data_IF_418855658003
#
_entry.id   IF_418855658003
#
_cell.length_a   1.000
_cell.length_b   1.000
_cell.length_c   1.000
_cell.angle_alpha   90.00
_cell.angle_beta   90.00
_cell.angle_gamma   90.00
#
_symmetry.space_group_name_H-M   'P 1'
#
loop_
_entity.id
_entity.type
_entity.pdbx_description
1 polymer ?
#
# COMPACT_ATOMS: atom_id res chain seq x y z
N UNK A 1 -23.05 -5.46 11.72
CA UNK A 1 -22.38 -5.58 10.07
C UNK A 1 -21.88 -3.62 9.63
N UNK A 2 -20.95 -3.25 9.31
CA UNK A 2 -20.68 -1.86 9.10
C UNK A 2 -21.18 -1.74 7.72
N UNK A 3 -21.32 -0.55 7.52
CA UNK A 3 -21.70 0.45 5.96
C UNK A 3 -21.25 0.68 5.65
N UNK A 4 -20.51 0.58 4.12
CA UNK A 4 -19.37 1.11 3.59
C UNK A 4 -19.70 1.82 1.94
N UNK A 5 -18.98 2.73 1.61
CA UNK A 5 -19.00 2.97 0.67
C UNK A 5 -18.16 3.26 -0.22
N UNK A 6 -17.96 2.72 -1.61
CA UNK A 6 -16.83 2.68 -2.10
C UNK A 6 -17.05 4.58 -3.22
N UNK A 7 -16.43 5.54 -3.25
CA UNK A 7 -15.95 6.63 -4.10
C UNK A 7 -14.51 6.03 -5.07
N UNK A 8 -15.30 6.24 -6.48
CA UNK A 8 -14.41 5.43 -7.75
C UNK A 8 -15.06 4.07 -8.07
N UNK A 9 -15.32 3.58 -8.83
CA UNK A 9 -15.70 2.86 -9.45
C UNK A 9 -14.47 1.87 -10.48
N UNK A 10 -13.90 2.27 -10.45
CA UNK A 10 -12.58 1.54 -11.42
C UNK A 10 -12.65 0.11 -11.07
N UNK A 11 -11.27 -0.07 -11.93
CA UNK A 11 -10.53 -1.47 -11.39
C UNK A 11 -10.29 -2.36 -10.29
N UNK A 12 -9.45 -1.12 -9.24
CA UNK A 12 -9.03 -1.54 -8.32
C UNK A 12 -10.34 -1.39 -7.03
N UNK A 13 -11.67 -0.95 -7.69
CA UNK A 13 -12.63 -0.84 -6.47
C UNK A 13 -13.34 -1.92 -6.64
N UNK A 14 -13.53 -2.86 -8.26
CA UNK A 14 -14.35 -3.80 -7.59
C UNK A 14 -14.34 -4.63 -9.30
N UNK A 15 -13.32 -3.79 -10.54
CA UNK A 15 -13.91 -4.11 -11.89
C UNK A 15 -12.95 -5.50 -11.98
N UNK A 16 -12.25 -5.95 -11.26
CA UNK A 16 -11.11 -6.71 -11.34
C UNK A 16 -12.21 -8.32 -11.35
N UNK A 17 -12.58 -8.16 -10.79
CA UNK A 17 -13.84 -8.79 -10.37
C UNK A 17 -14.98 -9.46 -11.29
N UNK A 18 -15.24 -8.70 -12.31
CA UNK A 18 -15.77 -8.81 -13.45
C UNK A 18 -14.88 -9.94 -14.64
N UNK A 19 -13.90 -9.83 -14.13
CA UNK A 19 -12.36 -10.47 -15.66
C UNK A 19 -13.03 -12.10 -15.65
N UNK A 20 -12.73 -12.73 -13.97
CA UNK A 20 -12.55 -13.57 -13.41
C UNK A 20 -11.20 -14.60 -13.34
N UNK A 21 -10.43 -13.74 -13.23
CA UNK A 21 -9.01 -13.85 -13.53
C UNK A 21 -8.18 -13.86 -12.69
N UNK A 22 -8.62 -13.67 -11.44
CA UNK A 22 -8.25 -13.62 -10.03
C UNK A 22 -8.65 -14.51 -8.99
N UNK A 23 -8.13 -15.77 -8.69
CA UNK A 23 -8.53 -16.29 -7.33
C UNK A 23 -7.98 -15.55 -5.93
N UNK A 24 -7.43 -14.66 -6.00
CA UNK A 24 -7.24 -13.62 -5.11
C UNK A 24 -8.00 -12.54 -4.88
N UNK A 25 -8.67 -12.08 -3.63
CA UNK A 25 -8.88 -10.77 -3.36
C UNK A 25 -8.66 -9.92 -3.27
N UNK A 26 -8.67 -8.65 -4.11
CA UNK A 26 -7.43 -7.83 -4.71
C UNK A 26 -8.07 -6.24 -4.70
N UNK A 27 -9.54 -6.62 -4.96
CA UNK A 27 -10.31 -5.11 -5.01
C UNK A 27 -10.94 -4.70 -3.75
N UNK A 28 -11.69 -3.60 -3.41
CA UNK A 28 -12.34 -2.93 -2.33
C UNK A 28 -13.60 -3.84 -1.80
N UNK A 29 -14.45 -3.59 -3.45
CA UNK A 29 -15.68 -4.10 -3.38
C UNK A 29 -15.51 -5.76 -2.65
N UNK A 30 -14.77 -6.86 -2.94
CA UNK A 30 -14.56 -8.18 -2.83
C UNK A 30 -13.85 -8.31 -1.80
N UNK A 31 -13.21 -7.42 -1.32
CA UNK A 31 -12.69 -7.32 0.11
C UNK A 31 -13.73 -7.24 1.23
N UNK A 32 -15.04 -6.52 0.71
CA UNK A 32 -16.15 -5.94 1.33
C UNK A 32 -17.13 -7.30 1.49
N UNK A 33 -17.42 -7.69 0.35
CA UNK A 33 -18.33 -9.04 0.18
C UNK A 33 -17.54 -10.41 0.73
N UNK A 34 -16.69 -10.39 1.00
CA UNK A 34 -15.79 -11.41 1.30
C UNK A 34 -15.37 -11.60 2.91
N UNK A 35 -15.87 -10.67 4.19
CA UNK A 35 -15.73 -10.33 5.51
C UNK A 35 -17.00 -10.02 6.04
N UNK A 36 -16.96 -10.85 6.85
CA UNK A 36 -18.71 -10.80 7.63
C UNK A 36 -19.17 -9.93 8.61
N UNK A 37 -18.27 -8.58 8.52
CA UNK A 37 -18.55 -7.34 9.72
C UNK A 37 -18.90 -6.40 8.43
N UNK A 38 -18.70 -6.65 7.39
CA UNK A 38 -18.98 -4.94 6.40
C UNK A 38 -20.27 -5.37 5.22
N UNK A 39 -20.96 -4.84 5.19
CA UNK A 39 -22.14 -4.29 4.01
C UNK A 39 -21.72 -3.09 2.88
N UNK A 40 -21.34 -3.58 2.03
CA UNK A 40 -21.54 -2.44 0.59
C UNK A 40 -22.38 -2.25 0.52
N UNK A 41 -22.99 -0.72 1.19
CA UNK A 41 -24.46 -0.31 0.66
C UNK A 41 -24.37 0.60 -0.41
N UNK A 42 -23.22 1.41 -0.72
CA UNK A 42 -23.38 2.38 -1.86
C UNK A 42 -21.63 2.74 -2.16
N UNK A 43 -21.80 3.43 -3.72
CA UNK A 43 -20.76 3.25 -4.45
C UNK A 43 -21.42 4.96 -4.74
N UNK A 44 -20.22 5.34 -5.48
CA UNK A 44 -20.01 6.80 -6.70
C UNK A 44 -18.99 7.04 -7.31
N UNK A 45 -19.48 7.51 -8.49
CA UNK A 45 -18.29 7.46 -9.57
C UNK A 45 -18.68 9.12 -10.29
N UNK A 46 -18.13 9.80 -11.14
CA UNK A 46 -18.21 11.06 -11.41
C UNK A 46 -18.91 10.29 -12.95
N UNK A 47 -18.55 9.08 -13.77
CA UNK A 47 -19.29 8.75 -14.95
C UNK A 47 -20.10 8.07 -14.34
N UNK A 48 -21.74 8.57 -15.05
CA UNK A 48 -22.94 7.51 -14.91
C UNK A 48 -22.83 6.34 -15.48
N UNK A 49 -22.31 6.20 -16.39
CA UNK A 49 -22.52 4.98 -16.78
C UNK A 49 -21.81 3.60 -15.96
N UNK A 50 -20.65 4.12 -15.49
CA UNK A 50 -19.56 3.35 -14.35
C UNK A 50 -20.12 2.98 -13.12
N UNK A 51 -20.85 4.26 -12.54
CA UNK A 51 -21.52 4.04 -11.32
C UNK A 51 -22.32 2.56 -11.15
N UNK A 52 -23.74 3.27 -12.79
CA UNK A 52 -24.94 2.08 -12.69
C UNK A 52 -24.06 0.84 -13.16
N UNK A 53 -23.08 0.47 -13.40
CA UNK A 53 -22.65 -0.95 -14.22
C UNK A 53 -22.18 -1.33 -12.93
N UNK A 54 -21.15 -0.56 -12.14
CA UNK A 54 -21.01 -1.06 -11.07
C UNK A 54 -21.54 -1.52 -9.80
N UNK A 55 -23.10 -0.94 -9.59
CA UNK A 55 -23.65 -0.99 -8.72
C UNK A 55 -24.82 -2.26 -9.22
N UNK A 56 -24.78 -3.09 -10.23
CA UNK A 56 -25.41 -3.66 -11.09
C UNK A 56 -24.43 -4.95 -10.81
N UNK A 57 -23.42 -4.72 -10.85
CA UNK A 57 -22.26 -6.13 -10.72
C UNK A 57 -22.01 -6.23 -9.04
N UNK A 58 -22.10 -5.04 -8.80
CA UNK A 58 -21.42 -5.13 -7.19
C UNK A 58 -23.09 -5.50 -5.92
N UNK A 59 -24.21 -5.17 -6.73
CA UNK A 59 -25.41 -5.09 -6.46
C UNK A 59 -25.30 -4.66 -4.92
N UNK A 60 -25.28 -3.17 -5.00
CA UNK A 60 -25.33 -1.69 -4.66
C UNK A 60 -26.53 -1.26 -4.79
N UNK A 61 -26.82 -0.59 -3.74
CA UNK A 61 -28.19 0.11 -3.87
C UNK A 61 -28.64 1.11 -4.25
N UNK A 62 -27.53 1.57 -3.29
CA UNK A 62 -27.38 3.48 -3.11
C UNK A 62 -26.07 3.67 -3.99
N UNK A 63 -26.32 4.30 -5.32
CA UNK A 63 -25.38 4.64 -6.52
C UNK A 63 -26.18 5.98 -6.97
N UNK A 64 -25.03 6.82 -6.96
CA UNK A 64 -24.71 8.41 -7.78
C UNK A 64 -23.45 8.97 -8.66
N UNK A 65 -23.81 9.83 -8.96
CA UNK A 65 -22.65 10.63 -9.08
C UNK A 65 -22.36 11.76 -8.24
N UNK A 66 -23.14 12.17 -7.58
CA UNK A 66 -23.12 12.86 -6.80
C UNK A 66 -22.97 11.93 -5.29
N UNK A 67 -21.45 12.67 -4.55
CA UNK A 67 -21.20 12.19 -3.47
C UNK A 67 -21.68 11.96 -2.58
N UNK A 68 -22.51 13.50 -2.16
CA UNK A 68 -22.99 13.98 -0.77
C UNK A 68 -24.49 13.40 -0.77
N UNK A 69 -25.55 13.27 -1.96
CA UNK A 69 -26.35 12.15 -2.59
C UNK A 69 -26.23 11.26 -1.58
N UNK A 70 -25.20 10.10 -2.07
CA UNK A 70 -25.09 9.15 -1.51
C UNK A 70 -24.66 8.19 0.49
N UNK A 71 -23.77 9.50 0.48
CA UNK A 71 -23.12 9.76 1.65
C UNK A 71 -24.38 10.11 3.01
N UNK A 72 -25.00 10.98 2.24
CA UNK A 72 -26.52 11.50 3.47
C UNK A 72 -27.01 10.57 3.11
N UNK A 73 -27.71 9.31 2.06
CA UNK A 73 -28.42 8.47 1.89
C UNK A 73 -27.86 7.19 3.06
N UNK A 74 -26.68 6.82 3.21
CA UNK A 74 -26.08 5.54 3.59
C UNK A 74 -25.36 5.56 4.87
N UNK A 75 -25.45 7.10 5.48
CA UNK A 75 -24.31 7.50 6.62
C UNK A 75 -23.50 6.19 6.89
N UNK A 76 -22.15 6.15 5.87
CA UNK A 76 -21.84 4.61 5.83
C UNK A 76 -20.51 5.02 7.51
N UNK A 77 -20.17 3.86 7.76
CA UNK A 77 -19.32 3.29 9.13
C UNK A 77 -17.92 3.83 8.31
N UNK A 78 -17.66 3.29 6.99
CA UNK A 78 -15.74 3.25 6.18
C UNK A 78 -16.86 3.62 4.86
N UNK A 79 -15.31 4.56 4.54
CA UNK A 79 -15.79 5.26 3.06
C UNK A 79 -14.47 4.61 2.29
N UNK A 80 -14.77 3.46 1.56
CA UNK A 80 -12.89 4.09 0.43
C UNK A 80 -13.17 4.78 -0.50
N UNK A 81 -12.18 5.38 -1.13
CA UNK A 81 -11.84 6.33 -1.90
C UNK A 81 -10.40 5.59 -2.94
N UNK A 82 -11.39 5.16 -3.98
CA UNK A 82 -10.41 4.45 -5.03
C UNK A 82 -10.58 5.23 -6.04
N UNK A 83 -10.47 6.43 -6.34
CA UNK A 83 -10.70 7.59 -7.49
C UNK A 83 -9.03 7.67 -8.45
N UNK A 84 -9.13 8.23 -9.11
CA UNK A 84 -7.59 8.90 -9.26
C UNK A 84 -7.07 9.26 -8.39
N UNK A 85 -5.41 9.42 -8.22
CA UNK A 85 -4.61 9.74 -7.44
C UNK A 85 -4.89 11.16 -6.90
N UNK A 86 -4.89 12.21 -8.30
CA UNK A 86 -5.02 13.48 -8.52
C UNK A 86 -6.29 14.06 -7.98
N UNK A 87 -6.72 13.22 -7.12
CA UNK A 87 -8.59 13.49 -6.77
C UNK A 87 -8.81 13.14 -5.10
N UNK A 88 -7.69 12.49 -4.79
CA UNK A 88 -7.49 11.48 -3.57
C UNK A 88 -7.96 13.19 -2.28
N UNK A 89 -7.29 14.16 -2.49
CA UNK A 89 -7.17 15.16 -1.34
C UNK A 89 -8.22 16.38 -1.46
N UNK A 90 -9.00 16.33 -2.62
CA UNK A 90 -10.31 16.95 -2.49
C UNK A 90 -11.80 16.26 -2.12
N UNK A 91 -11.68 14.98 -2.28
CA UNK A 91 -13.03 14.09 -2.04
C UNK A 91 -12.63 13.70 -0.26
N UNK A 92 -11.37 13.39 0.26
CA UNK A 92 -11.34 13.25 1.66
C UNK A 92 -11.64 14.66 2.19
N UNK A 93 -11.15 15.77 1.80
CA UNK A 93 -11.67 16.99 2.46
C UNK A 93 -13.16 17.61 2.21
N UNK A 94 -13.71 16.86 1.02
CA UNK A 94 -14.90 17.10 0.69
C UNK A 94 -15.83 15.98 2.22
N UNK A 95 -15.77 15.32 1.83
CA UNK A 95 -16.12 14.20 2.98
C UNK A 95 -16.19 14.59 4.58
N UNK A 96 -14.81 15.17 4.83
CA UNK A 96 -14.65 15.87 5.72
C UNK A 96 -14.94 17.09 6.25
N UNK A 97 -15.45 17.98 5.37
CA UNK A 97 -15.91 19.35 5.57
C UNK A 97 -17.76 19.46 5.44
N UNK A 98 -18.16 18.59 4.93
CA UNK A 98 -19.41 19.12 4.01
C UNK A 98 -20.99 18.22 4.53
N UNK A 99 -20.14 16.55 5.17
CA UNK A 99 -21.41 15.86 5.14
C UNK A 99 -22.03 15.40 6.60
N UNK A 100 -23.18 15.81 6.54
CA UNK A 100 -23.77 15.87 7.87
C UNK A 100 -23.75 14.94 9.43
N UNK A 101 -23.17 13.56 8.69
CA UNK A 101 -22.70 12.56 9.70
C UNK A 101 -21.39 12.15 8.90
N UNK A 102 -20.10 12.47 9.30
CA UNK A 102 -18.49 11.61 8.86
C UNK A 102 -18.82 10.25 9.37
N UNK A 103 -17.93 9.48 8.50
CA UNK A 103 -17.85 8.17 8.60
C UNK A 103 -16.69 8.22 9.78
N UNK A 104 -16.67 6.86 10.49
CA UNK A 104 -15.88 6.51 11.21
C UNK A 104 -14.26 6.17 11.27
N UNK A 105 -14.02 6.03 10.00
CA UNK A 105 -12.98 5.40 9.34
C UNK A 105 -13.18 6.07 7.64
N UNK A 106 -11.40 6.37 7.35
CA UNK A 106 -11.98 6.41 5.54
C UNK A 106 -10.52 5.38 4.92
N UNK A 107 -10.91 4.35 4.43
CA UNK A 107 -9.78 3.88 3.32
C UNK A 107 -9.20 4.52 2.15
N UNK A 108 -8.23 4.70 1.95
CA UNK A 108 -7.85 5.90 1.14
C UNK A 108 -6.57 5.11 0.11
N UNK A 109 -6.53 4.88 -1.31
CA UNK A 109 -6.05 4.16 -2.33
C UNK A 109 -4.47 5.19 -2.15
N UNK A 110 -3.38 4.49 -2.18
CA UNK A 110 -1.98 5.09 -2.99
C UNK A 110 -2.45 5.95 -3.99
N UNK A 111 -1.18 6.78 -4.12
CA UNK A 111 -0.52 7.45 -3.28
C UNK A 111 -1.77 8.34 -2.69
N UNK A 112 -1.36 8.85 -1.72
CA UNK A 112 -2.94 9.57 -0.80
C UNK A 112 -2.96 10.95 -1.23
N UNK A 113 -1.50 11.65 -1.87
CA UNK A 113 -2.11 12.69 -1.94
C UNK A 113 -0.66 12.81 -3.26
N UNK A 114 -0.76 14.32 -3.87
CA UNK A 114 0.12 14.66 -4.85
C UNK A 114 1.40 15.28 -4.52
N UNK A 115 1.25 16.14 -2.80
CA UNK A 115 2.49 17.07 -3.00
C UNK A 115 2.35 16.83 -0.93
N UNK A 116 3.29 17.56 -0.70
CA UNK A 116 3.96 17.88 0.92
C UNK A 116 2.29 18.93 1.46
N UNK A 117 1.82 20.11 0.53
CA UNK A 117 1.22 20.39 1.32
C UNK A 117 -0.35 20.48 1.41
N UNK A 118 -0.83 19.21 0.49
CA UNK A 118 -1.88 18.34 0.16
C UNK A 118 -1.95 17.32 1.62
N UNK A 119 -0.75 16.78 1.64
CA UNK A 119 -0.32 16.09 2.67
C UNK A 119 -0.67 16.71 4.20
N UNK A 120 0.52 17.88 4.42
CA UNK A 120 0.07 18.46 5.25
C UNK A 120 -1.51 18.84 6.15
N UNK A 121 -2.10 19.35 5.12
CA UNK A 121 -3.26 19.87 5.01
C UNK A 121 -4.35 18.32 5.69
N UNK A 122 -4.01 17.06 4.73
CA UNK A 122 -4.93 15.71 5.40
C UNK A 122 -4.75 15.42 6.37
N UNK A 123 -3.90 15.71 6.73
CA UNK A 123 -2.97 14.90 8.49
C UNK A 123 -4.03 16.05 9.40
N UNK A 124 -4.01 17.56 9.19
CA UNK A 124 -4.45 18.15 9.98
C UNK A 124 -6.12 18.41 9.96
N UNK A 125 -6.94 18.10 8.72
CA UNK A 125 -8.12 17.55 8.56
C UNK A 125 -8.70 16.16 9.33
N UNK A 126 -7.77 15.70 9.34
CA UNK A 126 -7.92 13.90 9.75
C UNK A 126 -8.17 14.40 11.11
N UNK A 127 -7.02 14.80 12.06
CA UNK A 127 -7.15 15.55 12.87
C UNK A 127 -7.97 16.28 13.99
N UNK A 128 -8.25 16.98 13.11
CA UNK A 128 -9.36 17.97 13.66
C UNK A 128 -10.44 17.42 13.61
N UNK A 129 -10.86 16.28 12.65
CA UNK A 129 -11.72 15.40 12.57
C UNK A 129 -12.20 14.41 13.62
N UNK A 130 -10.76 14.36 14.25
CA UNK A 130 -11.10 12.84 15.09
C UNK A 130 -11.30 11.66 13.98
N UNK A 131 -11.43 11.52 12.69
CA UNK A 131 -11.73 10.61 11.81
C UNK A 131 -10.12 9.97 11.21
N UNK A 132 -9.80 8.63 11.49
CA UNK A 132 -8.08 7.94 10.89
C UNK A 132 -8.84 8.05 9.47
N UNK A 133 -7.50 8.43 8.90
CA UNK A 133 -7.36 7.58 7.34
C UNK A 133 -6.36 6.60 7.17
N UNK A 134 -6.31 5.23 6.64
CA UNK A 134 -5.43 4.49 6.42
C UNK A 134 -5.53 4.53 5.34
N UNK A 135 -4.20 4.29 4.74
CA UNK A 135 -3.67 4.25 3.15
C UNK A 135 -3.76 3.17 2.84
N UNK A 136 -4.11 2.49 1.48
CA UNK A 136 -3.94 1.17 1.23
C UNK A 136 -2.32 1.13 0.47
N UNK A 137 -1.48 0.70 1.64
CA UNK A 137 0.03 0.14 1.24
C UNK A 137 -0.08 -0.89 1.22
N UNK A 138 -0.54 -1.39 0.01
CA UNK A 138 -1.03 -2.98 0.26
C UNK A 138 0.08 -4.00 0.77
N UNK A 139 1.55 -3.96 0.27
CA UNK A 139 2.42 -4.20 0.97
C UNK A 139 2.71 -4.42 2.52
N UNK A 140 1.97 -3.27 3.26
CA UNK A 140 1.84 -3.11 4.62
C UNK A 140 1.11 -4.05 5.27
N UNK A 141 0.09 -4.20 4.32
CA UNK A 141 -1.31 -5.77 4.55
C UNK A 141 -0.59 -7.34 4.25
N UNK A 142 0.58 -7.30 3.83
CA UNK A 142 1.13 -8.71 3.08
C UNK A 142 1.55 -9.10 4.69
N UNK A 143 1.11 -10.45 4.78
CA UNK A 143 1.84 -11.44 5.42
C UNK A 143 3.11 -11.37 6.02
N UNK A 144 4.01 -11.76 4.54
CA UNK A 144 5.54 -11.81 4.52
C UNK A 144 6.04 -10.48 5.39
N UNK A 145 5.73 -9.45 4.66
CA UNK A 145 6.46 -8.44 5.30
C UNK A 145 6.01 -8.19 6.86
N UNK A 146 5.13 -8.16 7.22
CA UNK A 146 4.51 -8.37 8.78
C UNK A 146 5.12 -9.28 9.56
N UNK A 147 5.30 -10.68 8.69
CA UNK A 147 6.50 -11.61 9.63
C UNK A 147 7.52 -11.58 9.68
N UNK A 148 8.49 -10.50 8.58
CA UNK A 148 9.99 -9.96 8.80
C UNK A 148 9.98 -9.31 9.40
N UNK A 149 9.23 -7.95 9.45
CA UNK A 149 8.95 -7.02 10.17
C UNK A 149 9.41 -7.60 11.98
N UNK A 150 7.96 -8.39 12.44
CA UNK A 150 8.30 -9.29 13.70
C UNK A 150 9.89 -9.25 13.92
N UNK A 151 9.90 -10.82 12.89
CA UNK A 151 11.16 -11.13 13.46
C UNK A 151 12.97 -10.12 13.11
N UNK A 152 12.81 -9.37 12.36
CA UNK A 152 13.16 -8.23 12.52
C UNK A 152 13.50 -7.52 14.01
N UNK A 153 12.43 -6.75 14.16
CA UNK A 153 12.24 -6.24 16.30
C UNK A 153 12.70 -7.09 17.31
N UNK A 154 12.27 -8.58 16.63
CA UNK A 154 12.51 -9.27 17.54
C UNK A 154 13.89 -9.79 17.80
N UNK A 155 14.77 -9.14 16.93
CA UNK A 155 16.32 -8.87 16.66
C UNK A 155 16.63 -10.80 16.34
N UNK A 156 15.97 -11.52 15.49
CA UNK A 156 16.30 -13.02 14.93
C UNK A 156 16.70 -13.02 13.74
N UNK A 157 16.71 -11.95 12.68
CA UNK A 157 17.54 -11.66 11.94
C UNK A 157 18.51 -11.46 11.05
N UNK A 158 19.24 -10.62 12.71
CA UNK A 158 20.79 -9.65 13.22
C UNK A 158 20.78 -8.62 12.35
N UNK A 159 22.00 -7.95 12.03
CA UNK A 159 22.15 -6.91 11.85
C UNK A 159 21.38 -6.92 9.84
N UNK A 160 20.89 -5.55 9.47
CA UNK A 160 20.75 -5.62 8.15
C UNK A 160 21.58 -5.21 7.87
N UNK A 161 22.49 -5.68 6.61
CA UNK A 161 23.74 -5.41 5.88
C UNK A 161 23.19 -5.07 4.31
N UNK A 162 22.10 -4.82 3.76
CA UNK A 162 22.10 -4.23 2.63
C UNK A 162 20.80 -4.45 2.16
N UNK A 163 20.13 -4.10 1.12
CA UNK A 163 18.74 -4.02 0.28
C UNK A 163 19.62 -3.77 -1.05
N UNK A 164 18.93 -5.25 -1.84
CA UNK A 164 18.76 -4.92 -3.40
C UNK A 164 17.26 -4.77 -3.57
N UNK A 165 17.03 -4.00 -4.48
CA UNK A 165 15.50 -3.58 -5.31
C UNK A 165 15.46 -3.45 -6.94
N UNK A 166 14.91 -4.40 -7.50
CA UNK A 166 14.35 -4.29 -8.86
C UNK A 166 13.41 -3.93 -9.18
N UNK A 167 12.98 -2.81 -10.06
CA UNK A 167 11.67 -2.65 -10.00
C UNK A 167 11.65 -2.22 -11.56
N UNK A 168 10.42 -1.70 -11.92
CA UNK A 168 9.61 -0.57 -13.51
C UNK A 168 8.98 0.26 -12.98
N UNK A 169 8.81 0.88 -14.28
CA UNK A 169 7.91 2.01 -14.34
C UNK A 169 7.92 3.03 -13.38
N UNK A 170 8.21 3.97 -13.79
CA UNK A 170 8.47 5.85 -12.78
C UNK A 170 8.42 5.16 -11.05
N UNK A 171 9.28 6.89 -10.79
CA UNK A 171 9.89 6.81 -9.17
C UNK A 171 8.16 6.77 -8.25
N UNK A 172 7.57 7.66 -9.05
CA UNK A 172 6.22 7.83 -7.82
C UNK A 172 5.24 6.65 -8.21
N UNK A 173 4.83 6.06 -9.01
CA UNK A 173 3.95 4.96 -9.02
C UNK A 173 4.57 3.67 -8.33
N UNK A 174 5.76 3.20 -8.87
CA UNK A 174 6.47 1.85 -8.93
C UNK A 174 7.05 2.06 -7.54
N UNK A 175 8.47 2.92 -7.65
CA UNK A 175 9.35 3.19 -6.65
C UNK A 175 9.24 3.68 -4.75
N UNK A 176 7.64 4.06 -4.98
CA UNK A 176 7.13 4.02 -3.54
C UNK A 176 6.76 3.18 -3.07
N UNK A 177 6.39 1.75 -3.35
CA UNK A 177 6.55 0.45 -2.81
C UNK A 177 7.56 0.28 -2.12
N UNK A 178 8.91 0.45 -2.71
CA UNK A 178 9.66 0.23 -2.34
C UNK A 178 10.17 1.05 -1.43
N UNK A 179 10.22 2.52 -0.95
CA UNK A 179 10.62 3.70 -0.55
C UNK A 179 10.03 3.02 0.94
N UNK A 180 8.13 2.73 0.83
CA UNK A 180 7.62 2.33 1.87
C UNK A 180 7.81 0.90 2.83
N UNK A 181 8.07 -0.06 1.87
CA UNK A 181 8.46 -1.50 2.62
C UNK A 181 9.69 -1.34 3.28
N UNK A 182 10.67 -0.48 2.92
CA UNK A 182 12.12 -0.19 3.07
C UNK A 182 11.95 0.50 4.63
N UNK A 183 10.92 1.54 4.45
CA UNK A 183 10.83 2.44 5.39
C UNK A 183 9.81 1.64 6.93
N UNK A 184 9.15 0.71 6.31
CA UNK A 184 7.95 0.14 6.96
C UNK A 184 8.76 -1.02 7.75
N UNK A 185 9.85 -2.08 7.19
CA UNK A 185 10.47 -2.73 8.18
C UNK A 185 11.61 -2.53 8.79
N UNK A 186 12.48 -1.37 8.34
CA UNK A 186 13.39 -1.07 9.29
C UNK A 186 13.60 0.20 9.33
N UNK A 187 12.49 1.23 9.62
CA UNK A 187 12.69 3.05 9.73
C UNK A 187 13.82 3.44 9.16
N UNK A 188 14.54 3.04 8.15
CA UNK A 188 15.53 3.82 7.00
C UNK A 188 14.97 4.78 5.78
N UNK A 189 15.48 6.20 6.44
CA UNK A 189 15.25 7.72 5.76
C UNK A 189 15.72 7.27 4.66
N UNK A 190 14.79 7.58 3.75
CA UNK A 190 15.51 7.35 2.21
C UNK A 190 15.60 8.87 1.58
N UNK A 191 16.88 9.36 1.51
CA UNK A 191 17.17 10.65 1.03
C UNK A 191 18.27 11.17 0.60
N UNK A 192 18.04 11.89 -0.42
CA UNK A 192 19.32 12.10 -1.45
C UNK A 192 19.81 10.81 -2.25
N UNK A 193 19.46 10.03 -2.64
CA UNK A 193 20.27 8.87 -3.17
C UNK A 193 21.08 9.38 -4.14
N UNK A 194 22.06 8.24 -4.55
CA UNK A 194 23.40 8.92 -5.54
C UNK A 194 22.35 8.42 -6.64
N UNK A 195 21.90 8.82 -7.48
CA UNK A 195 21.70 8.48 -8.77
C UNK A 195 22.13 8.25 -10.17
N UNK A 196 22.49 7.09 -10.10
CA UNK A 196 23.38 6.13 -10.71
C UNK A 196 23.04 6.60 -12.84
N UNK A 197 21.44 5.73 -13.08
CA UNK A 197 20.91 6.33 -14.44
C UNK A 197 19.30 6.41 -13.82
N UNK A 198 19.09 7.51 -15.78
CA UNK A 198 17.43 7.62 -14.90
C UNK A 198 16.93 7.10 -16.46
N UNK A 199 16.11 6.40 -16.44
CA UNK A 199 15.05 5.63 -17.49
C UNK A 199 13.79 6.87 -17.91
N UNK A 200 13.35 6.76 -18.98
CA UNK A 200 12.32 6.62 -19.28
C UNK A 200 11.12 5.93 -18.80
N UNK A 201 10.02 6.28 -17.95
CA UNK A 201 8.80 5.23 -17.53
C UNK A 201 7.86 5.46 -18.80
N UNK A 202 7.55 3.70 -19.26
CA UNK A 202 6.47 4.05 -20.37
C UNK A 202 4.98 3.95 -19.73
N UNK A 203 5.17 3.89 -18.61
CA UNK A 203 3.46 4.07 -17.49
C UNK A 203 3.41 5.21 -18.02
N UNK A 204 2.27 5.60 -18.54
CA UNK A 204 1.58 6.87 -18.86
C UNK A 204 0.66 7.44 -17.36
N UNK A 205 0.58 6.83 -16.84
CA UNK A 205 -0.30 7.14 -15.50
C UNK A 205 1.02 7.40 -14.45
N UNK A 206 2.35 7.32 -14.54
CA UNK A 206 3.69 7.69 -14.34
C UNK A 206 4.34 8.66 -15.27
N UNK A 207 4.49 9.63 -15.63
CA UNK A 207 5.66 10.16 -16.39
C UNK A 207 6.97 10.48 -15.45
N UNK A 208 7.13 9.92 -14.18
CA UNK A 208 7.81 10.02 -13.72
C UNK A 208 9.50 9.49 -14.12
N UNK A 209 10.74 9.33 -13.72
CA UNK A 209 11.62 8.76 -14.18
C UNK A 209 11.82 7.41 -13.72
N UNK A 210 12.32 6.07 -13.89
CA UNK A 210 12.23 4.92 -13.43
C UNK A 210 14.36 4.97 -13.28
N UNK A 211 14.20 4.85 -11.81
CA UNK A 211 16.21 5.44 -11.58
C UNK A 211 16.75 3.96 -11.67
N UNK A 212 17.77 3.96 -11.19
CA UNK A 212 19.11 3.35 -11.02
C UNK A 212 19.49 4.78 -9.59
N UNK A 213 19.99 3.83 -8.17
CA UNK A 213 20.26 4.77 -7.50
C UNK A 213 20.45 3.74 -6.45
N UNK A 214 21.92 4.73 -5.60
CA UNK A 214 22.29 3.88 -4.13
C UNK A 214 22.25 4.59 -2.97
N UNK A 215 21.69 4.40 -2.48
CA UNK A 215 21.64 5.29 -0.75
C UNK A 215 22.79 4.67 -0.08
N UNK A 216 23.89 5.29 0.42
CA UNK A 216 24.19 4.88 1.82
C UNK A 216 23.54 4.84 3.44
N UNK A 217 23.16 4.25 3.96
CA UNK A 217 22.45 4.32 5.31
C UNK A 217 23.85 3.52 6.51
N UNK A 218 23.09 3.94 7.87
CA UNK A 218 23.80 3.44 8.76
C UNK A 218 23.66 1.89 8.89
N UNK A 219 22.37 1.30 8.46
CA UNK A 219 22.13 0.01 8.00
C UNK A 219 22.52 -0.67 7.03
N UNK A 220 23.81 -0.49 6.35
CA UNK A 220 24.22 -0.88 5.07
C UNK A 220 23.77 -0.04 3.50
N UNK A 221 23.63 -0.40 2.92
CA UNK A 221 23.24 0.45 1.66
C UNK A 221 21.99 -0.21 1.13
N UNK A 222 21.40 0.49 0.01
CA UNK A 222 19.94 0.17 -0.28
C UNK A 222 20.39 0.64 -1.96
N UNK A 223 20.23 -0.24 -2.71
CA UNK A 223 20.16 -0.36 -4.09
C UNK A 223 19.26 -0.15 -4.93
N UNK A 224 18.85 0.45 -5.74
CA UNK A 224 17.59 0.83 -6.26
C UNK A 224 17.70 0.32 -7.57
N UNK A 225 17.18 -0.53 -8.29
CA UNK A 225 17.94 -0.86 -9.55
C UNK A 225 16.30 -0.98 -10.77
N UNK A 226 16.39 0.05 -11.08
CA UNK A 226 14.86 0.48 -12.19
C UNK A 226 15.36 -0.11 -13.45
N UNK A 227 14.12 -0.49 -14.06
CA UNK A 227 14.54 -1.40 -15.72
C UNK A 227 13.64 -0.69 -16.64
N UNK A 228 13.99 -1.06 -17.69
CA UNK A 228 12.86 -0.29 -18.98
C UNK A 228 11.86 -1.32 -18.80
N UNK A 229 10.39 -1.51 -18.71
CA UNK A 229 9.70 -2.44 -18.86
C UNK A 229 9.32 -2.64 -20.24
N UNK A 230 9.99 -2.17 -21.13
CA UNK A 230 9.75 -2.61 -22.63
C UNK A 230 9.37 -4.21 -22.75
N UNK A 231 10.22 -4.89 -22.47
CA UNK A 231 10.13 -6.23 -22.45
C UNK A 231 8.97 -7.33 -21.31
N UNK A 232 9.33 -6.41 -20.07
CA UNK A 232 8.44 -7.56 -19.06
C UNK A 232 8.88 -6.70 -17.77
N UNK A 233 7.99 -6.82 -16.93
CA UNK A 233 7.61 -5.99 -15.29
C UNK A 233 8.25 -6.95 -14.46
N UNK A 234 9.05 -6.07 -13.55
CA UNK A 234 10.13 -6.88 -11.99
C UNK A 234 9.67 -6.12 -11.07
N UNK A 235 9.36 -6.87 -9.81
CA UNK A 235 9.42 -5.93 -8.95
C UNK A 235 9.80 -7.39 -7.72
N UNK A 236 10.77 -7.33 -7.23
CA UNK A 236 12.02 -8.04 -6.51
C UNK A 236 12.89 -7.42 -5.73
N UNK A 237 12.98 -7.95 -4.38
CA UNK A 237 13.63 -7.54 -3.53
C UNK A 237 14.40 -8.41 -2.77
N UNK A 238 15.65 -7.92 -2.04
CA UNK A 238 16.85 -8.79 -1.74
C UNK A 238 17.28 -8.23 -0.11
N UNK A 239 17.04 -8.49 0.62
CA UNK A 239 17.71 -8.33 1.87
C UNK A 239 18.43 -9.13 2.87
N UNK A 240 19.61 -8.52 2.48
CA UNK A 240 20.93 -9.27 3.20
C UNK A 240 20.83 -9.39 4.97
N UNK A 241 20.94 -9.65 5.95
CA UNK A 241 21.16 -9.88 7.15
C UNK A 241 22.38 -10.26 7.67
N UNK A 242 22.91 -10.26 9.46
CA UNK A 242 24.17 -11.11 9.08
C UNK A 242 23.87 -13.10 9.88
N UNK A 243 22.36 -12.98 9.92
CA UNK A 243 22.14 -14.58 9.97
C UNK A 243 21.69 -15.25 8.76
N UNK A 244 21.96 -14.33 7.07
CA UNK A 244 21.61 -14.58 6.26
C UNK A 244 20.56 -13.59 5.13
N UNK A 245 19.96 -14.04 4.19
CA UNK A 245 19.21 -13.43 3.30
C UNK A 245 17.58 -14.11 2.82
N UNK A 246 17.18 -12.97 2.73
CA UNK A 246 15.82 -13.15 2.28
C UNK A 246 15.28 -12.58 0.61
N UNK A 247 14.95 -13.26 -0.35
CA UNK A 247 14.68 -13.42 -1.73
C UNK A 247 13.40 -12.82 -1.47
N UNK A 248 12.99 -12.06 -2.07
CA UNK A 248 11.15 -11.96 -2.48
C UNK A 248 11.16 -11.69 -4.00
N UNK A 249 10.71 -12.67 -4.68
CA UNK A 249 10.57 -12.85 -6.01
C UNK A 249 9.10 -12.62 -6.61
N UNK A 250 8.67 -11.58 -7.74
CA UNK A 250 8.07 -11.91 -8.74
C UNK A 250 6.40 -11.34 -8.29
N UNK A 251 6.54 -10.38 -7.42
CA UNK A 251 5.68 -9.50 -7.27
C UNK A 251 4.97 -10.57 -6.03
N UNK A 252 6.17 -11.00 -5.03
CA UNK A 252 5.76 -11.35 -3.56
C UNK A 252 4.85 -12.84 -3.53
N UNK A 253 5.09 -13.35 -5.20
CA UNK A 253 4.72 -14.76 -5.23
C UNK A 253 5.69 -16.21 -5.36
N UNK A 254 7.17 -15.39 -4.59
CA UNK A 254 8.27 -16.70 -4.12
C UNK A 254 8.82 -15.48 -3.44
N UNK A 255 9.54 -16.50 -2.52
CA UNK A 255 10.52 -15.68 -1.43
C UNK A 255 11.61 -17.42 -0.66
N UNK A 256 12.27 -16.84 -0.89
CA UNK A 256 13.63 -18.01 -0.50
C UNK A 256 14.44 -17.46 1.08
N UNK A 257 14.08 -18.29 1.85
CA UNK A 257 15.42 -17.68 3.18
C UNK A 257 16.98 -18.57 2.87
N UNK A 258 17.81 -17.96 2.76
CA UNK A 258 19.04 -18.67 3.28
C UNK A 258 19.78 -18.62 4.24
N UNK A 259 19.84 -19.32 5.36
CA UNK A 259 20.26 -19.10 6.45
C UNK A 259 22.25 -19.44 6.26
N UNK A 260 22.79 -18.13 7.14
CA UNK A 260 24.25 -18.35 6.94
C UNK A 260 24.53 -19.07 8.27
N UNK A 261 25.54 -20.27 7.58
CA UNK A 261 26.06 -21.44 8.14
C UNK A 261 27.22 -21.50 8.19
N UNK A 262 27.96 -21.82 9.10
CA UNK A 262 29.96 -22.66 9.06
C UNK A 262 29.85 -23.93 8.52
N UNK A 263 30.82 -24.13 7.30
CA UNK A 263 30.59 -25.21 6.44
C UNK A 263 31.72 -25.91 7.28
N UNK A 264 32.10 -27.27 7.04
CA UNK A 264 32.83 -28.31 7.59
C UNK A 264 34.66 -27.66 7.11
N UNK A 265 34.98 -26.45 6.39
CA UNK A 265 36.28 -25.91 6.44
C UNK A 265 36.13 -24.49 7.46
N UNK A 266 35.10 -24.46 7.62
CA UNK A 266 35.08 -22.88 8.69
C UNK A 266 34.63 -21.40 7.73
N UNK A 267 33.99 -21.70 6.80
CA UNK A 267 33.73 -20.67 5.77
C UNK A 267 32.07 -20.16 6.08
N UNK A 268 31.64 -19.12 6.25
CA UNK A 268 30.52 -19.00 6.32
C UNK A 268 29.29 -18.69 4.98
N UNK A 269 28.72 -19.62 4.82
CA UNK A 269 28.06 -20.10 3.61
C UNK A 269 26.49 -19.51 3.43
N UNK A 270 25.77 -19.56 2.76
CA UNK A 270 24.17 -19.17 2.82
C UNK A 270 24.13 -20.43 2.25
N UNK A 271 23.19 -21.23 2.69
CA UNK A 271 22.17 -22.21 2.60
C UNK A 271 20.72 -22.27 2.98
N UNK A 272 19.56 -22.54 1.79
CA UNK A 272 19.01 -22.38 1.61
C UNK A 272 17.76 -23.60 2.90
N UNK A 273 16.74 -22.80 3.58
CA UNK A 273 16.31 -22.96 4.46
C UNK A 273 14.64 -22.62 4.86
N UNK A 274 13.94 -23.48 5.32
CA UNK A 274 12.80 -23.29 5.67
C UNK A 274 13.08 -22.06 6.38
N UNK A 275 12.23 -20.66 6.32
CA UNK A 275 11.94 -19.61 7.23
C UNK A 275 10.55 -20.21 7.75
N UNK A 276 10.17 -20.32 8.80
CA UNK A 276 8.76 -19.92 9.56
C UNK A 276 8.49 -19.07 9.69
N UNK A 277 7.81 -18.30 8.50
CA UNK A 277 7.02 -17.40 8.80
C UNK A 277 5.61 -17.24 8.90
N UNK A 278 5.00 -17.05 9.77
CA UNK A 278 3.61 -16.99 10.46
C UNK A 278 2.18 -16.03 9.41
N UNK A 279 2.47 -16.66 7.93
CA UNK A 279 1.68 -16.51 7.09
C UNK A 279 0.27 -17.00 7.40
N UNK A 280 -0.94 -16.22 7.11
CA UNK A 280 -2.31 -17.01 7.48
C UNK A 280 -2.99 -16.81 5.76
N UNK A 281 -2.06 -16.67 5.06
CA UNK A 281 -3.09 -17.05 3.64
C UNK A 281 -3.75 -16.36 3.18
N UNK A 282 -4.05 -15.14 3.93
CA UNK A 282 -4.95 -14.48 3.47
C UNK A 282 -4.66 -13.18 2.68
N UNK A 283 -4.92 -12.74 1.35
CA UNK A 283 -4.54 -11.41 0.12
C UNK A 283 -4.39 -10.50 1.47
N UNK A 284 -3.49 -9.06 0.63
CA UNK A 284 -3.49 -8.25 1.67
C UNK A 284 -4.68 -7.28 1.79
N UNK A 285 -5.76 -7.58 0.79
CA UNK A 285 -7.08 -7.00 0.87
C UNK A 285 -7.47 -7.54 2.13
N UNK A 286 -7.65 -8.81 1.97
CA UNK A 286 -8.09 -9.13 3.34
C UNK A 286 -7.85 -9.38 4.51
N UNK A 287 -6.58 -8.82 4.73
CA UNK A 287 -5.89 -8.58 6.21
C UNK A 287 -6.05 -6.85 6.46
N UNK A 288 -6.21 -6.09 5.67
CA UNK A 288 -6.80 -4.56 5.70
C UNK A 288 -7.90 -4.96 6.17
N UNK A 289 -9.16 -5.62 6.00
CA UNK A 289 -10.90 -5.59 6.30
C UNK A 289 -10.72 -6.09 7.70
N UNK A 290 -9.54 -7.25 8.13
CA UNK A 290 -9.95 -7.58 9.31
C UNK A 290 -8.97 -6.34 10.46
N UNK A 291 -8.03 -5.60 9.70
CA UNK A 291 -7.32 -4.70 11.01
C UNK A 291 -8.77 -3.60 10.57
N UNK A 292 -9.22 -3.12 9.72
CA UNK A 292 -10.13 -1.92 9.64
C UNK A 292 -11.56 -2.47 10.65
N UNK A 293 -12.10 -3.91 10.27
CA UNK A 293 -12.90 -4.23 11.26
C UNK A 293 -12.92 -4.53 12.48
N UNK A 294 -11.60 -4.79 12.98
CA UNK A 294 -11.19 -4.42 14.46
C UNK A 294 -11.05 -2.98 15.28
N UNK A 295 -10.43 -2.19 14.58
CA UNK A 295 -10.49 -0.41 14.64
C UNK A 295 -12.01 -0.48 14.96
N UNK A 296 -12.61 -0.65 13.71
CA UNK A 296 -14.40 -0.13 14.04
C UNK A 296 -15.25 -0.92 15.16
N UNK A 297 -14.53 -2.13 15.53
CA UNK A 297 -15.31 -2.60 16.43
C UNK A 297 -14.90 -2.31 18.08
N UNK A 298 -13.63 -1.74 18.15
CA UNK A 298 -12.68 -1.86 19.66
C UNK A 298 -12.91 0.17 19.80
N UNK A 299 -12.91 0.61 18.90
CA UNK A 299 -12.61 2.02 18.18
C UNK A 299 -10.77 2.42 18.89
N UNK A 300 -10.31 1.41 18.78
CA UNK A 300 -9.00 1.37 19.35
C UNK A 300 -7.36 1.67 18.39
N UNK A 301 -7.20 2.87 18.03
CA UNK A 301 -6.49 3.42 17.34
C UNK A 301 -5.01 2.79 17.38
N UNK A 302 -4.60 1.99 18.16
CA UNK A 302 -3.34 1.09 18.68
C UNK A 302 -3.56 0.28 17.30
N UNK A 303 -4.90 -0.37 16.82
CA UNK A 303 -5.22 -1.37 15.96
C UNK A 303 -4.13 -0.78 14.69
N UNK A 304 -4.42 0.48 14.53
CA UNK A 304 -4.33 1.30 13.02
C UNK A 304 -2.94 1.58 12.55
N UNK A 305 -1.96 1.18 13.75
CA UNK A 305 -0.42 1.66 14.11
C UNK A 305 0.54 0.73 12.93
N UNK A 306 0.69 1.87 11.76
CA UNK A 306 1.76 1.54 10.60
C UNK A 306 0.78 1.67 9.67
N UNK A 307 -0.22 1.66 9.45
CA UNK A 307 -1.10 1.78 8.18
C UNK A 307 -1.40 3.53 8.43
N UNK A 308 -2.11 4.46 9.19
CA UNK A 308 -2.13 5.51 9.29
C UNK A 308 -1.89 6.38 8.15
N UNK A 309 -2.41 7.23 7.52
CA UNK A 309 -1.66 8.36 6.90
C UNK A 309 -0.45 9.27 7.59
N UNK A 310 -0.63 9.09 8.85
CA UNK A 310 0.99 9.78 9.37
C UNK A 310 1.83 9.02 9.20
N UNK A 311 1.85 7.77 9.19
CA UNK A 311 2.77 6.55 9.14
C UNK A 311 3.14 6.19 8.27
N UNK A 312 2.26 7.00 6.60
CA UNK A 312 2.60 6.49 5.92
C UNK A 312 3.75 7.98 4.73
N UNK A 313 3.20 8.63 5.60
CA UNK A 313 3.69 10.54 5.44
C UNK A 313 5.26 10.59 5.18
N UNK A 314 5.72 9.81 5.81
CA UNK A 314 7.48 10.15 5.79
C UNK A 314 8.28 9.03 4.05
N UNK A 315 6.79 8.13 4.20
CA UNK A 315 7.62 7.96 2.96
C UNK A 315 7.07 8.70 1.73
N UNK A 316 5.87 8.86 1.59
CA UNK A 316 5.72 10.27 0.82
C UNK A 316 6.68 11.01 0.55
N UNK A 317 7.06 11.44 1.63
CA UNK A 317 7.94 12.89 1.25
C UNK A 317 9.23 12.46 0.93
N UNK A 318 9.56 11.43 1.19
CA UNK A 318 10.86 10.92 0.96
C UNK A 318 10.80 10.16 -1.21
N UNK A 319 9.55 10.14 -1.00
CA UNK A 319 8.93 10.30 -2.64
C UNK A 319 9.45 11.26 -3.70
N UNK A 320 8.77 12.19 -2.96
CA UNK A 320 8.63 14.06 -3.47
C UNK A 320 10.15 14.45 -3.52
N UNK A 321 10.81 13.97 -2.04
CA UNK A 321 12.10 14.44 -2.45
C UNK A 321 13.36 14.10 -3.47
N UNK A 322 13.38 12.59 -3.83
CA UNK A 322 13.93 11.84 -4.54
C UNK A 322 13.33 12.01 -6.19
N UNK A 323 11.89 12.46 -6.18
CA UNK A 323 11.83 13.13 -7.76
C UNK A 323 12.25 14.36 -8.11
N UNK A 324 12.51 15.38 -6.95
CA UNK A 324 12.78 16.56 -7.04
C UNK A 324 14.65 16.65 -7.20
N UNK A 325 15.21 15.54 -7.02
CA UNK A 325 16.51 15.32 -7.72
C UNK A 325 16.66 14.77 -8.88
N UNK A 326 15.53 13.93 -9.68
CA UNK A 326 15.93 13.53 -10.60
C UNK A 326 15.86 14.13 -11.87
#
# INVERSE_FOLDING_TARGET
MYTAVIVGCGTIAGLYDDTGTSDSIVSHAAGYHNHDMFDLSGCVDSNKKTVERFAELQKVIHFDTNLVTVLNAVQPDIISIATPDDTHYSIVSLILGCVDVPPKLIFLEKPACQNSRELESLLEISDSANIPIVVNQSRRFHSLYAAVKEKYEAGRLGELLGIDCSYYGGWVHSGVHLVDIIRYLFSIEIVCPNIIERIASRNTDDPTLTIKAKLETNNGSVLFQGWDDKHYQIFDLEFRFSTGRLIVRNFEQEYIWEACIENSVGERVLVPKSMELSMNGKSPMMRAMDILSSYLKTGDIETLNGYLLRDVAASLRSIWQVNSCT
#
